data_IF_203184210353
#
_entry.id   IF_203184210353
#
_cell.length_a   1.000
_cell.length_b   1.000
_cell.length_c   1.000
_cell.angle_alpha   90.00
_cell.angle_beta   90.00
_cell.angle_gamma   90.00
#
_symmetry.space_group_name_H-M   'P 1'
#
loop_
_entity.id
_entity.type
_entity.pdbx_description
1 polymer ?
#
# COMPACT_ATOMS: atom_id res chain seq x y z
N UNK A 1 -17.53 71.99 -31.92
CA UNK A 1 -18.50 72.67 -32.52
C UNK A 1 -19.86 73.10 -31.22
N UNK A 2 -19.81 74.01 -30.36
CA UNK A 2 -20.74 74.63 -29.85
C UNK A 2 -20.38 76.11 -29.93
N UNK A 3 -21.75 77.08 -30.96
CA UNK A 3 -21.94 78.56 -31.17
C UNK A 3 -22.12 79.20 -29.81
N UNK A 4 -21.31 79.89 -29.40
CA UNK A 4 -21.48 81.31 -28.27
C UNK A 4 -22.02 82.69 -29.21
N UNK A 5 -23.18 82.50 -29.44
CA UNK A 5 -23.99 83.97 -30.18
C UNK A 5 -23.19 85.03 -28.88
N UNK A 6 -22.60 86.30 -28.97
CA UNK A 6 -22.70 87.54 -28.20
C UNK A 6 -24.05 88.19 -28.30
N UNK A 7 -24.70 88.21 -26.86
CA UNK A 7 -26.11 89.23 -26.92
C UNK A 7 -25.56 90.39 -26.26
N UNK A 8 -25.70 91.43 -27.28
CA UNK A 8 -25.68 92.31 -27.16
C UNK A 8 -26.84 93.34 -26.79
N UNK A 9 -27.03 93.78 -25.76
CA UNK A 9 -28.37 94.53 -25.61
C UNK A 9 -27.74 95.49 -24.99
N UNK A 10 -27.82 97.19 -25.55
CA UNK A 10 -27.74 98.07 -24.94
C UNK A 10 -28.82 98.10 -24.14
N UNK A 11 -28.84 98.82 -22.83
CA UNK A 11 -30.15 99.22 -22.15
C UNK A 11 -30.59 100.66 -22.70
N UNK A 12 -31.70 101.21 -23.20
CA UNK A 12 -32.62 102.36 -23.87
C UNK A 12 -32.15 103.26 -22.63
N UNK A 13 -31.86 104.48 -23.18
CA UNK A 13 -31.82 105.60 -22.54
C UNK A 13 -33.63 106.07 -22.33
N UNK A 14 -33.85 105.95 -20.62
CA UNK A 14 -34.98 106.86 -20.41
C UNK A 14 -34.91 107.83 -19.84
N UNK A 15 -35.34 109.18 -20.07
CA UNK A 15 -35.38 110.47 -19.98
C UNK A 15 -36.33 110.26 -18.46
N UNK A 16 -35.71 111.45 -17.59
CA UNK A 16 -36.53 112.17 -17.06
C UNK A 16 -36.80 111.67 -15.45
N UNK A 17 -36.26 111.38 -14.37
CA UNK A 17 -36.77 111.87 -13.09
C UNK A 17 -35.93 113.13 -12.70
N UNK A 18 -36.50 114.42 -12.67
CA UNK A 18 -36.09 114.83 -11.67
C UNK A 18 -36.90 114.61 -10.43
N UNK A 19 -36.30 114.69 -9.62
CA UNK A 19 -37.24 114.38 -8.03
C UNK A 19 -36.02 114.60 -7.01
N UNK A 20 -36.21 115.55 -5.99
CA UNK A 20 -35.35 115.61 -4.74
C UNK A 20 -34.21 115.46 -4.16
N UNK A 21 -33.08 116.76 -4.81
CA UNK A 21 -32.39 117.06 -4.16
C UNK A 21 -32.35 117.49 -3.09
N UNK A 22 -32.73 116.83 -1.44
CA UNK A 22 -32.42 117.39 -0.27
C UNK A 22 -32.81 115.71 0.76
N UNK A 23 -31.55 115.07 0.53
CA UNK A 23 -30.58 114.90 1.71
C UNK A 23 -29.18 114.40 1.45
N UNK A 24 -28.90 115.14 1.13
CA UNK A 24 -27.60 114.77 0.78
C UNK A 24 -26.52 114.17 1.97
N UNK A 25 -26.70 112.64 2.43
CA UNK A 25 -25.28 112.27 3.28
C UNK A 25 -24.45 112.36 3.15
N UNK A 26 -23.41 113.46 3.48
CA UNK A 26 -22.10 113.94 3.37
C UNK A 26 -21.60 112.89 2.73
N UNK A 27 -21.28 112.61 1.26
CA UNK A 27 -20.01 111.50 0.67
C UNK A 27 -19.18 111.53 1.34
N UNK A 28 -18.82 109.87 1.91
CA UNK A 28 -18.03 110.14 2.81
C UNK A 28 -16.60 109.43 1.60
N UNK A 29 -15.97 110.12 1.93
CA UNK A 29 -14.56 110.52 1.11
C UNK A 29 -13.76 109.14 1.51
N UNK A 30 -13.70 107.93 0.64
CA UNK A 30 -12.95 107.15 1.47
C UNK A 30 -11.57 106.89 0.73
N UNK A 31 -10.97 107.73 0.17
CA UNK A 31 -10.02 107.89 0.06
C UNK A 31 -9.26 109.43 0.05
N UNK A 32 -7.92 109.85 0.54
CA UNK A 32 -7.32 110.64 1.09
C UNK A 32 -6.78 111.53 0.25
N UNK A 33 -5.35 110.25 -0.15
CA UNK A 33 -4.25 110.28 -1.32
C UNK A 33 -4.54 109.11 -1.99
N UNK A 34 -4.63 110.10 -3.47
CA UNK A 34 -4.84 109.01 -5.02
C UNK A 34 -3.91 107.59 -4.97
N UNK A 35 -3.33 107.82 -4.34
CA UNK A 35 -2.14 106.51 -4.32
C UNK A 35 -2.90 105.55 -3.30
N UNK A 36 -3.78 105.41 -2.43
CA UNK A 36 -4.34 104.44 -1.43
C UNK A 36 -4.79 103.55 -2.05
N UNK A 37 -5.63 103.82 -3.67
CA UNK A 37 -6.38 102.77 -3.85
C UNK A 37 -5.20 102.41 -4.78
N UNK A 38 -4.19 102.59 -5.63
CA UNK A 38 -2.97 101.85 -5.98
C UNK A 38 -2.55 100.78 -5.32
N UNK A 39 -1.95 101.58 -4.24
CA UNK A 39 -1.63 100.42 -3.42
C UNK A 39 -2.09 99.11 -2.64
N UNK A 40 -3.38 99.76 -2.72
CA UNK A 40 -4.37 98.69 -2.24
C UNK A 40 -4.78 97.30 -3.40
N UNK A 41 -4.66 97.71 -4.77
CA UNK A 41 -4.99 97.21 -5.84
C UNK A 41 -3.34 96.41 -6.20
N UNK A 42 -2.91 96.94 -5.66
CA UNK A 42 -1.27 96.22 -6.13
C UNK A 42 -0.97 95.17 -4.94
N UNK A 43 -1.21 95.30 -3.77
CA UNK A 43 -1.34 94.58 -2.55
C UNK A 43 -2.41 93.20 -2.78
N UNK A 44 -3.57 93.46 -3.51
CA UNK A 44 -4.22 92.22 -3.67
C UNK A 44 -3.99 91.79 -5.05
N UNK A 45 -3.33 92.27 -6.25
CA UNK A 45 -2.49 91.88 -7.21
C UNK A 45 -1.57 90.75 -7.03
N UNK A 46 -0.83 91.42 -6.02
CA UNK A 46 0.47 90.59 -5.43
C UNK A 46 0.05 89.35 -4.62
N UNK A 47 -1.27 89.51 -3.47
CA UNK A 47 -1.86 88.22 -2.95
C UNK A 47 -2.76 87.68 -4.05
N UNK A 48 -3.29 87.70 -5.48
CA UNK A 48 -3.76 86.79 -6.19
C UNK A 48 -2.94 86.46 -7.06
N UNK A 49 -2.07 86.89 -7.25
CA UNK A 49 -0.62 85.94 -7.91
C UNK A 49 0.20 85.03 -6.77
N UNK A 50 0.21 85.35 -5.50
CA UNK A 50 0.36 84.40 -4.50
C UNK A 50 -0.51 82.81 -4.70
N UNK A 51 -1.81 83.20 -4.42
CA UNK A 51 -2.57 82.49 -4.56
C UNK A 51 -2.54 81.39 -6.14
N UNK A 52 -2.38 82.15 -7.16
CA UNK A 52 -2.01 81.02 -8.31
C UNK A 52 -0.82 80.29 -8.37
N UNK A 53 0.08 80.46 -7.86
CA UNK A 53 1.43 79.63 -7.08
C UNK A 53 1.14 78.81 -6.21
N UNK A 54 0.59 79.21 -5.27
CA UNK A 54 0.24 77.91 -4.39
C UNK A 54 -0.60 76.90 -4.92
N UNK A 55 -1.72 77.47 -5.68
CA UNK A 55 -2.81 76.49 -6.79
C UNK A 55 -1.65 75.64 -7.51
N UNK A 56 -0.97 76.16 -8.51
CA UNK A 56 0.16 75.33 -9.47
C UNK A 56 0.61 74.35 -8.30
N UNK A 57 1.67 74.97 -7.46
CA UNK A 57 2.39 74.12 -6.95
C UNK A 57 1.39 72.85 -6.40
N UNK A 58 -0.25 72.95 -5.62
CA UNK A 58 -0.70 72.09 -5.11
C UNK A 58 -1.19 71.23 -6.35
N UNK A 59 -1.42 71.67 -7.47
CA UNK A 59 -1.91 70.72 -8.37
C UNK A 59 -1.10 69.80 -8.64
N UNK A 60 0.56 70.18 -8.99
CA UNK A 60 1.60 69.77 -9.23
C UNK A 60 1.88 68.35 -8.12
N UNK A 61 1.54 68.84 -7.20
CA UNK A 61 1.51 67.94 -5.98
C UNK A 61 0.92 66.67 -5.81
N UNK A 62 -0.46 67.16 -5.97
CA UNK A 62 -1.45 65.95 -6.38
C UNK A 62 -1.29 65.04 -7.47
N UNK A 63 -0.88 65.68 -8.67
CA UNK A 63 -0.14 64.86 -10.00
C UNK A 63 0.65 63.79 -9.35
N UNK A 64 1.45 64.29 -8.94
CA UNK A 64 2.63 63.50 -8.56
C UNK A 64 2.34 62.60 -7.72
N UNK A 65 1.40 62.76 -6.39
CA UNK A 65 1.07 61.70 -5.30
C UNK A 65 0.10 60.66 -6.54
N UNK A 66 -0.68 60.98 -7.44
CA UNK A 66 -1.17 60.45 -7.89
C UNK A 66 -0.77 59.26 -8.86
N UNK A 67 0.30 59.92 -9.70
CA UNK A 67 1.39 59.10 -10.77
C UNK A 67 1.73 58.23 -9.60
N UNK A 68 2.72 58.19 -8.35
CA UNK A 68 2.93 57.42 -7.14
C UNK A 68 2.27 56.68 -6.59
N UNK A 69 0.56 56.69 -6.43
CA UNK A 69 -0.44 55.81 -6.28
C UNK A 69 -0.29 54.88 -7.35
N UNK A 70 -0.78 55.63 -8.30
CA UNK A 70 -0.74 54.43 -9.47
C UNK A 70 0.28 53.75 -9.94
N UNK A 71 1.70 54.09 -9.54
CA UNK A 71 2.87 53.37 -9.30
C UNK A 71 2.85 51.87 -8.36
N UNK A 72 2.07 52.45 -7.26
CA UNK A 72 2.51 51.40 -5.67
C UNK A 72 1.17 50.65 -6.18
N UNK A 73 -0.18 50.85 -6.60
CA UNK A 73 -0.77 50.18 -6.80
C UNK A 73 -0.59 49.22 -7.63
N UNK A 74 -0.17 49.37 -8.79
CA UNK A 74 0.50 48.44 -9.95
C UNK A 74 1.30 47.09 -9.30
N UNK A 75 2.48 48.12 -8.44
CA UNK A 75 3.52 47.00 -7.93
C UNK A 75 2.29 45.86 -6.45
N UNK A 76 1.94 46.25 -5.84
CA UNK A 76 1.08 45.53 -5.38
C UNK A 76 -0.04 44.60 -5.78
N UNK A 77 -0.54 45.22 -7.40
CA UNK A 77 -0.99 43.93 -8.18
C UNK A 77 -0.64 42.71 -8.80
N UNK A 78 0.89 43.26 -9.39
CA UNK A 78 1.92 42.84 -9.24
C UNK A 78 2.19 41.73 -8.07
N UNK A 79 2.48 41.83 -7.64
CA UNK A 79 2.88 41.18 -6.31
C UNK A 79 1.43 39.81 -5.50
N UNK A 80 0.30 40.81 -5.73
CA UNK A 80 -0.80 40.08 -5.43
C UNK A 80 -1.37 38.40 -6.53
N UNK A 81 -0.92 38.74 -7.54
CA UNK A 81 -0.95 38.11 -8.94
C UNK A 81 0.47 37.07 -9.00
N UNK A 82 1.20 37.55 -7.81
CA UNK A 82 2.46 36.51 -7.87
C UNK A 82 2.45 35.76 -6.94
N UNK A 83 1.99 36.25 -5.62
CA UNK A 83 1.32 35.47 -4.63
C UNK A 83 0.52 34.04 -4.67
N UNK A 84 -0.50 34.91 -5.31
CA UNK A 84 -1.85 34.34 -5.76
C UNK A 84 -1.59 32.96 -6.71
N UNK A 85 -0.27 33.07 -7.99
CA UNK A 85 0.02 31.86 -8.49
C UNK A 85 1.14 30.89 -7.79
N UNK A 86 2.26 31.29 -7.07
CA UNK A 86 2.61 30.47 -5.84
C UNK A 86 1.52 29.79 -5.09
N UNK A 87 0.59 30.21 -4.57
CA UNK A 87 -0.43 29.52 -3.76
C UNK A 87 -1.07 28.61 -4.62
N UNK A 88 -1.21 28.59 -5.94
CA UNK A 88 -2.09 27.84 -6.70
C UNK A 88 -0.82 26.55 -7.09
N UNK A 89 0.77 26.91 -7.41
CA UNK A 89 1.39 25.85 -7.11
C UNK A 89 1.84 25.07 -5.70
N UNK A 90 2.07 25.87 -5.19
CA UNK A 90 1.84 25.13 -3.32
C UNK A 90 0.79 24.29 -2.89
N UNK A 91 -0.48 24.40 -3.68
CA UNK A 91 -1.66 23.62 -3.57
C UNK A 91 -1.39 22.55 -4.23
N UNK A 92 -1.15 22.73 -5.64
CA UNK A 92 -0.58 21.46 -6.72
C UNK A 92 0.10 20.72 -5.92
N UNK A 93 1.40 21.12 -5.26
CA UNK A 93 2.18 19.92 -5.05
C UNK A 93 1.81 19.57 -3.39
N UNK A 94 1.00 20.36 -2.97
CA UNK A 94 0.32 19.18 -1.72
C UNK A 94 -0.65 18.30 -2.15
N UNK A 95 -1.64 18.08 -3.58
CA UNK A 95 -2.44 17.57 -3.77
C UNK A 95 -1.44 16.41 -4.41
N UNK A 96 -0.58 16.19 -5.16
CA UNK A 96 0.29 15.37 -5.82
C UNK A 96 1.09 14.34 -4.04
N UNK A 97 1.58 15.12 -3.55
CA UNK A 97 1.70 14.47 -2.42
C UNK A 97 0.96 13.87 -1.43
N UNK A 98 -0.36 14.16 -1.44
CA UNK A 98 -1.71 13.61 -0.89
C UNK A 98 -1.85 12.47 -1.78
N UNK A 99 -1.69 12.16 -2.80
CA UNK A 99 -2.21 11.38 -3.82
C UNK A 99 -1.20 10.90 -3.63
N UNK A 100 0.44 10.53 -3.84
CA UNK A 100 1.78 10.01 -3.20
C UNK A 100 1.52 9.03 -2.46
N UNK A 101 0.83 9.63 -1.62
CA UNK A 101 0.71 9.45 0.51
C UNK A 101 -0.63 8.22 0.51
N UNK A 102 -1.80 8.40 -0.33
CA UNK A 102 -3.07 7.53 -0.56
C UNK A 102 -2.12 6.38 -1.35
N UNK A 103 -1.70 6.63 -2.29
CA UNK A 103 -1.23 5.49 -3.05
C UNK A 103 -0.31 4.72 -2.48
N UNK A 104 0.60 5.25 -1.34
CA UNK A 104 1.57 4.29 -0.56
C UNK A 104 0.71 3.67 0.57
N UNK A 105 0.03 4.08 1.12
CA UNK A 105 -0.94 3.54 1.81
C UNK A 105 -1.91 2.29 1.34
N UNK A 106 -2.26 2.27 0.08
CA UNK A 106 -3.20 1.29 -0.36
C UNK A 106 -2.04 0.38 -0.35
N UNK A 107 -0.80 0.38 -1.12
CA UNK A 107 0.66 -0.47 -1.17
C UNK A 107 0.51 -1.27 -0.07
N UNK A 108 0.71 -0.19 1.37
CA UNK A 108 0.82 -0.90 2.73
C UNK A 108 -0.58 -1.51 3.01
N UNK A 109 -1.52 -1.17 3.17
CA UNK A 109 -2.93 -2.04 2.75
C UNK A 109 -2.65 -3.45 2.27
N UNK A 110 -2.81 -3.35 0.92
CA UNK A 110 -2.23 -4.58 0.06
C UNK A 110 -0.84 -5.43 0.36
N UNK A 111 -0.09 -4.91 0.78
CA UNK A 111 0.87 -5.89 1.14
C UNK A 111 0.54 -6.22 3.14
N UNK A 112 0.22 -5.43 3.72
CA UNK A 112 -0.63 -6.23 4.98
C UNK A 112 -1.90 -7.58 5.02
N UNK A 113 -2.48 -7.08 3.74
CA UNK A 113 -4.21 -7.87 3.02
C UNK A 113 -3.42 -9.48 2.50
N UNK A 114 -2.47 -9.01 1.94
CA UNK A 114 -1.57 -10.23 1.55
C UNK A 114 -0.86 -11.21 2.73
N UNK A 115 -1.51 -12.31 3.00
CA UNK A 115 -1.30 -13.54 3.48
C UNK A 115 -0.02 -14.01 4.07
N UNK A 116 1.26 -13.26 3.44
CA UNK A 116 2.38 -13.87 3.35
C UNK A 116 2.83 -12.46 4.20
N UNK A 117 2.64 -13.04 5.97
CA UNK A 117 2.62 -11.90 7.21
C UNK A 117 4.24 -11.89 7.06
N UNK A 118 4.87 -10.99 7.15
CA UNK A 118 6.32 -10.29 7.03
C UNK A 118 7.07 -11.47 8.08
N UNK A 119 6.14 -11.69 9.16
CA UNK A 119 6.90 -13.01 10.35
C UNK A 119 7.01 -13.90 9.28
N UNK A 120 6.06 -14.97 8.19
CA UNK A 120 6.43 -15.99 7.43
C UNK A 120 7.85 -15.61 6.83
N UNK A 121 7.55 -13.92 5.72
CA UNK A 121 9.16 -14.15 4.92
C UNK A 121 10.08 -14.62 5.65
N UNK A 122 10.63 -13.42 7.33
CA UNK A 122 11.27 -13.52 7.93
C UNK A 122 11.62 -14.73 8.38
N UNK A 123 10.77 -15.83 8.71
CA UNK A 123 10.88 -16.73 9.18
C UNK A 123 11.84 -17.86 7.89
N UNK A 124 11.24 -17.73 6.62
CA UNK A 124 11.65 -18.51 5.32
C UNK A 124 13.51 -17.07 5.58
N UNK A 125 13.19 -16.86 5.69
CA UNK A 125 15.09 -16.05 5.45
C UNK A 125 15.77 -16.63 6.78
N UNK A 126 14.96 -16.50 7.81
CA UNK A 126 16.09 -17.25 8.55
C UNK A 126 16.23 -18.34 8.17
N UNK A 127 15.43 -19.69 8.49
CA UNK A 127 15.72 -20.63 7.99
C UNK A 127 16.90 -21.25 7.16
N UNK A 128 16.65 -19.84 5.75
CA UNK A 128 17.81 -20.06 4.81
C UNK A 128 18.60 -19.82 5.32
N UNK A 129 19.23 -18.56 5.76
CA UNK A 129 20.17 -18.32 6.90
C UNK A 129 20.78 -19.20 7.26
N UNK A 130 19.94 -20.33 8.17
CA UNK A 130 20.53 -21.00 9.30
C UNK A 130 20.83 -22.10 8.18
N UNK A 131 20.42 -22.59 7.01
CA UNK A 131 21.11 -23.69 5.81
C UNK A 131 22.08 -23.14 5.41
N UNK A 132 22.42 -21.78 4.68
CA UNK A 132 23.30 -21.38 4.43
C UNK A 132 24.73 -21.59 5.58
N UNK A 133 24.18 -21.22 6.53
CA UNK A 133 25.51 -21.53 7.90
C UNK A 133 25.29 -23.08 8.01
N UNK A 134 24.69 -24.13 8.03
CA UNK A 134 25.10 -25.54 8.30
C UNK A 134 25.54 -25.92 6.69
N UNK A 135 25.57 -25.43 5.57
CA UNK A 135 26.44 -25.76 4.32
C UNK A 135 27.46 -25.22 4.76
N UNK A 136 28.32 -23.94 5.11
CA UNK A 136 29.58 -22.92 5.13
C UNK A 136 29.71 -24.01 6.22
N UNK A 137 29.06 -25.12 7.39
CA UNK A 137 29.72 -25.24 8.60
C UNK A 137 30.61 -26.76 8.13
N UNK A 138 30.17 -27.43 7.10
CA UNK A 138 30.42 -28.43 6.47
C UNK A 138 31.38 -28.28 5.75
N UNK A 139 31.08 -26.87 5.12
CA UNK A 139 32.42 -26.94 3.75
C UNK A 139 33.95 -26.53 4.56
N UNK A 140 33.95 -26.09 5.32
CA UNK A 140 35.18 -24.90 6.19
C UNK A 140 35.18 -25.25 7.51
N UNK A 141 34.28 -26.49 8.16
CA UNK A 141 34.54 -26.66 9.64
C UNK A 141 34.28 -25.62 10.68
N UNK A 142 34.20 -24.46 10.30
CA UNK A 142 33.97 -23.10 11.27
C UNK A 142 32.89 -22.55 11.28
N UNK A 143 32.28 -22.52 12.96
CA UNK A 143 31.11 -21.11 12.73
C UNK A 143 31.49 -19.92 12.77
N UNK A 144 31.04 -19.25 11.42
CA UNK A 144 31.47 -17.48 11.91
C UNK A 144 29.66 -17.25 12.47
N UNK A 145 29.34 -16.74 13.40
CA UNK A 145 27.99 -16.57 13.95
C UNK A 145 27.50 -15.53 13.66
N UNK A 146 28.55 -14.05 13.17
CA UNK A 146 28.52 -12.74 12.45
C UNK A 146 28.08 -12.36 11.31
N UNK A 147 28.64 -13.21 10.39
CA UNK A 147 28.89 -12.98 9.18
C UNK A 147 27.26 -13.46 8.02
N UNK A 148 27.12 -12.10 7.30
CA UNK A 148 25.77 -12.16 6.45
C UNK A 148 25.87 -13.45 5.53
N UNK A 149 24.83 -13.34 5.30
CA UNK A 149 24.56 -14.62 4.21
C UNK A 149 25.09 -14.84 2.59
N UNK A 150 25.54 -13.40 2.47
CA UNK A 150 25.86 -13.24 1.17
C UNK A 150 27.57 -13.42 1.42
N UNK A 151 28.18 -13.30 2.49
CA UNK A 151 29.71 -13.13 3.07
C UNK A 151 30.17 -14.68 3.16
N UNK A 152 28.81 -15.44 3.73
CA UNK A 152 28.97 -17.03 3.55
C UNK A 152 29.04 -17.89 2.41
N UNK A 153 28.09 -17.06 1.71
CA UNK A 153 28.27 -18.01 0.48
C UNK A 153 28.99 -17.43 -0.67
N UNK A 154 29.84 -16.06 -0.93
CA UNK A 154 31.02 -15.79 -0.95
C UNK A 154 32.36 -16.73 -1.19
N UNK A 155 32.27 -17.00 0.56
CA UNK A 155 33.50 -18.20 0.48
C UNK A 155 33.50 -19.25 0.61
N UNK A 156 31.87 -19.97 0.46
CA UNK A 156 31.48 -21.37 -0.42
C UNK A 156 32.00 -21.23 -1.59
N UNK A 157 31.59 -20.12 -1.94
CA UNK A 157 31.73 -19.91 -3.98
C UNK A 157 33.30 -20.09 -3.92
N UNK A 158 34.39 -19.25 -3.42
CA UNK A 158 36.35 -19.03 -3.62
C UNK A 158 36.33 -20.68 -3.72
N UNK A 159 35.92 -21.04 -2.28
CA UNK A 159 36.34 -22.36 -2.22
C UNK A 159 35.98 -23.73 -3.27
N UNK A 160 34.83 -23.60 -3.71
CA UNK A 160 33.91 -24.02 -4.51
C UNK A 160 35.12 -24.18 -5.89
N UNK A 161 35.53 -22.63 -6.17
CA UNK A 161 36.45 -22.36 -7.10
C UNK A 161 37.83 -23.30 -7.64
N UNK A 162 38.23 -22.98 -5.72
CA UNK A 162 39.97 -23.71 -5.82
C UNK A 162 39.71 -25.13 -5.99
N UNK A 163 38.50 -26.03 -5.19
CA UNK A 163 38.46 -27.03 -5.55
C UNK A 163 38.39 -27.67 -7.11
N UNK A 164 37.77 -26.72 -8.09
CA UNK A 164 37.84 -27.32 -9.30
C UNK A 164 38.89 -27.08 -10.03
N UNK A 165 39.59 -26.24 -9.35
CA UNK A 165 40.97 -25.88 -10.14
C UNK A 165 41.71 -26.79 -9.74
N UNK A 166 41.97 -27.11 -8.53
CA UNK A 166 42.54 -28.70 -8.37
C UNK A 166 41.91 -29.74 -8.89
N UNK A 167 40.69 -29.95 -9.48
CA UNK A 167 40.00 -31.28 -9.80
C UNK A 167 40.54 -30.93 -11.44
N UNK A 168 40.74 -30.16 -12.23
CA UNK A 168 41.27 -30.19 -13.23
C UNK A 168 42.86 -30.30 -13.65
N UNK A 169 43.71 -30.30 -12.31
CA UNK A 169 45.09 -30.44 -12.60
C UNK A 169 45.31 -32.18 -11.88
N UNK A 170 44.68 -32.51 -11.66
CA UNK A 170 44.39 -33.98 -11.32
C UNK A 170 44.85 -35.01 -12.76
N UNK A 171 45.45 -36.12 -12.78
CA UNK A 171 46.02 -37.15 -13.32
C UNK A 171 44.60 -38.07 -13.99
N UNK A 172 44.25 -38.27 -15.11
CA UNK A 172 43.40 -38.90 -15.75
C UNK A 172 43.29 -40.24 -15.24
N UNK A 173 44.01 -40.95 -14.52
CA UNK A 173 43.60 -42.73 -13.69
C UNK A 173 42.92 -42.31 -12.56
N UNK A 174 43.78 -41.23 -11.52
CA UNK A 174 43.08 -40.87 -10.35
C UNK A 174 41.61 -40.51 -10.73
N UNK A 175 41.46 -39.55 -11.71
CA UNK A 175 40.14 -38.83 -11.76
C UNK A 175 39.36 -40.30 -12.19
N UNK A 176 39.34 -41.31 -12.75
CA UNK A 176 38.88 -42.59 -13.62
C UNK A 176 37.95 -43.19 -12.29
N UNK A 177 39.15 -43.41 -11.11
CA UNK A 177 38.44 -43.79 -9.95
C UNK A 177 37.85 -43.11 -8.90
N UNK A 178 38.33 -41.74 -8.64
CA UNK A 178 37.11 -40.75 -7.78
C UNK A 178 35.84 -40.86 -8.70
N UNK A 179 35.61 -40.87 -10.14
CA UNK A 179 34.34 -40.92 -11.42
C UNK A 179 33.57 -42.49 -10.59
N UNK A 180 34.10 -43.27 -10.78
CA UNK A 180 33.86 -44.67 -10.20
C UNK A 180 33.25 -44.83 -9.36
N UNK A 181 34.37 -44.55 -7.81
CA UNK A 181 33.41 -44.39 -6.52
C UNK A 181 32.67 -43.24 -6.77
N UNK A 182 32.34 -42.10 -7.05
CA UNK A 182 31.21 -40.99 -6.91
C UNK A 182 29.91 -41.67 -7.88
N UNK A 183 30.08 -42.31 -9.12
CA UNK A 183 29.26 -43.15 -9.62
C UNK A 183 28.44 -44.26 -8.49
N UNK A 184 29.08 -44.49 -8.13
CA UNK A 184 28.35 -45.76 -7.46
C UNK A 184 27.71 -45.38 -5.76
N UNK A 185 28.29 -44.46 -5.07
CA UNK A 185 27.83 -43.71 -4.33
C UNK A 185 26.96 -43.37 -4.55
N UNK A 186 26.26 -42.51 -5.34
CA UNK A 186 24.99 -41.54 -6.47
C UNK A 186 23.92 -42.85 -6.84
N UNK A 187 24.64 -43.90 -7.45
CA UNK A 187 23.86 -45.41 -7.05
C UNK A 187 23.11 -45.51 -6.06
N UNK A 188 23.64 -45.79 -5.16
CA UNK A 188 23.65 -46.26 -3.67
C UNK A 188 22.61 -45.16 -2.96
N UNK A 189 22.78 -43.92 -2.94
CA UNK A 189 21.75 -42.83 -2.66
C UNK A 189 20.70 -42.60 -3.33
N UNK A 190 20.53 -43.34 -4.94
CA UNK A 190 19.46 -43.20 -5.51
C UNK A 190 18.52 -44.62 -4.92
N UNK A 191 19.24 -45.78 -4.73
CA UNK A 191 18.47 -46.73 -4.34
C UNK A 191 18.31 -46.61 -3.15
N UNK A 192 18.56 -46.06 -2.13
CA UNK A 192 18.25 -45.40 -0.49
C UNK A 192 16.93 -44.75 -0.99
N UNK A 193 16.59 -43.71 -1.62
CA UNK A 193 15.62 -42.91 -1.90
C UNK A 193 14.47 -43.58 -2.42
N UNK A 194 14.54 -44.51 -3.34
CA UNK A 194 13.37 -45.06 -4.01
C UNK A 194 13.37 -46.42 -2.91
N UNK A 195 13.94 -47.03 -2.04
CA UNK A 195 13.27 -47.56 -0.88
C UNK A 195 12.94 -47.04 0.09
N UNK A 196 13.06 -45.84 0.54
CA UNK A 196 12.34 -45.22 1.74
C UNK A 196 11.02 -44.54 0.78
N UNK A 197 10.81 -44.06 -0.56
CA UNK A 197 9.64 -44.06 -1.38
C UNK A 197 8.55 -45.12 -1.24
N UNK A 198 8.99 -46.35 -1.69
CA UNK A 198 8.50 -47.14 -1.15
C UNK A 198 7.93 -48.17 -0.07
N UNK A 199 8.87 -47.18 1.06
CA UNK A 199 7.94 -47.58 2.52
C UNK A 199 7.00 -46.74 2.57
N UNK A 200 7.03 -45.34 2.16
CA UNK A 200 6.19 -44.42 2.22
C UNK A 200 5.22 -44.47 1.56
N UNK A 201 5.00 -45.37 0.46
CA UNK A 201 3.98 -45.31 -0.03
C UNK A 201 3.32 -47.16 0.46
N UNK A 202 4.20 -47.50 1.00
CA UNK A 202 3.29 -48.97 1.99
C UNK A 202 2.61 -48.57 3.00
N UNK A 203 3.15 -47.50 3.82
CA UNK A 203 2.39 -46.98 4.79
C UNK A 203 1.22 -46.18 4.59
N UNK A 204 1.14 -45.01 3.73
CA UNK A 204 -0.26 -45.38 3.11
C UNK A 204 -0.74 -46.09 2.74
N UNK A 205 -0.43 -47.11 1.97
CA UNK A 205 -1.23 -47.85 1.90
C UNK A 205 -1.93 -48.89 3.09
N UNK A 206 -1.34 -48.98 3.93
CA UNK A 206 -1.73 -49.49 5.12
C UNK A 206 -2.55 -49.05 5.90
N UNK A 207 -2.53 -47.12 5.70
CA UNK A 207 -3.06 -46.24 6.25
C UNK A 207 -4.51 -46.30 5.76
N UNK A 208 -4.53 -46.48 4.27
CA UNK A 208 -5.65 -46.30 3.79
C UNK A 208 -6.69 -47.44 4.02
N UNK A 209 -5.89 -49.06 4.09
CA UNK A 209 -6.21 -50.75 4.41
C UNK A 209 -7.20 -50.06 5.89
N UNK A 210 -6.58 -49.71 6.64
CA UNK A 210 -6.85 -49.23 8.38
C UNK A 210 -8.37 -48.53 8.19
N UNK A 211 -7.90 -47.17 7.56
CA UNK A 211 -9.31 -46.65 7.34
C UNK A 211 -10.58 -47.10 7.01
N UNK A 212 -9.97 -47.97 6.00
CA UNK A 212 -11.56 -49.07 5.14
C UNK A 212 -11.95 -49.84 5.94
N UNK A 213 -11.10 -50.47 7.32
CA UNK A 213 -11.62 -51.21 7.65
C UNK A 213 -12.44 -50.56 9.23
N UNK A 214 -11.77 -49.09 9.49
CA UNK A 214 -12.30 -48.12 10.95
C UNK A 214 -14.09 -47.99 10.23
N UNK A 215 -14.04 -47.45 9.10
CA UNK A 215 -15.38 -47.12 8.27
C UNK A 215 -16.15 -48.21 8.37
N UNK A 216 -15.63 -49.75 8.13
CA UNK A 216 -16.63 -50.52 8.42
C UNK A 216 -16.83 -51.11 9.27
N UNK A 217 -16.22 -51.02 10.12
CA UNK A 217 -16.48 -51.46 11.83
C UNK A 217 -17.21 -50.09 12.45
N UNK A 218 -17.41 -48.98 12.00
CA UNK A 218 -18.52 -47.91 12.36
C UNK A 218 -19.66 -48.10 11.36
N UNK A 219 -19.84 -48.69 10.55
CA UNK A 219 -20.91 -48.80 9.37
C UNK A 219 -21.45 -49.31 10.36
N UNK A 220 -22.75 -49.29 10.57
CA UNK A 220 -24.00 -49.83 11.06
C UNK A 220 -24.34 -51.09 10.43
N UNK A 221 -23.81 -52.51 10.97
CA UNK A 221 -24.19 -53.78 10.88
C UNK A 221 -25.22 -53.91 10.78
N UNK A 222 -26.40 -54.05 9.52
CA UNK A 222 -27.46 -54.03 9.25
C UNK A 222 -27.88 -55.77 9.27
N UNK A 223 -28.12 -56.07 10.31
CA UNK A 223 -28.31 -57.31 10.88
C UNK A 223 -29.30 -57.98 9.67
N UNK A 224 -28.98 -59.06 8.88
CA UNK A 224 -30.36 -59.46 8.10
C UNK A 224 -30.99 -59.82 9.04
N UNK A 225 -32.36 -59.75 8.28
CA UNK A 225 -33.40 -59.83 9.23
C UNK A 225 -33.37 -61.46 9.15
N UNK A 226 -33.33 -61.99 9.79
CA UNK A 226 -32.54 -63.36 9.80
C UNK A 226 -34.66 -63.80 10.06
N UNK A 227 -34.74 -64.84 9.29
CA UNK A 227 -36.24 -65.36 9.77
C UNK A 227 -35.62 -66.55 10.60
N UNK A 228 -36.84 -66.20 12.22
CA UNK A 228 -36.16 -67.20 12.87
C UNK A 228 -36.08 -68.17 13.03
N UNK A 229 -35.07 -68.89 13.35
CA UNK A 229 -34.25 -69.97 13.76
C UNK A 229 -35.43 -71.09 13.91
N UNK A 230 -36.05 -71.68 12.86
CA UNK A 230 -36.80 -73.09 13.75
C UNK A 230 -36.00 -74.23 14.18
N UNK A 231 -36.70 -74.85 15.16
CA UNK A 231 -35.69 -76.04 15.60
C UNK A 231 -35.78 -76.89 14.44
N UNK A 232 -35.16 -77.38 14.05
CA UNK A 232 -34.75 -78.68 13.33
C UNK A 232 -34.91 -80.10 14.47
N UNK A 233 -35.56 -80.78 13.29
CA UNK A 233 -35.57 -82.21 14.63
C UNK A 233 -33.55 -82.96 15.01
N UNK A 234 -33.60 -82.98 16.37
CA UNK A 234 -32.99 -83.34 17.01
C UNK A 234 -32.50 -84.38 16.06
N UNK A 235 -30.85 -84.68 15.35
CA UNK A 235 -30.40 -85.50 14.42
C UNK A 235 -29.77 -86.05 16.30
N UNK A 236 -30.26 -87.49 15.98
CA UNK A 236 -29.68 -88.71 16.98
C UNK A 236 -27.98 -88.37 16.84
N UNK A 237 -27.54 -88.26 17.92
CA UNK A 237 -26.34 -88.50 17.96
C UNK A 237 -25.80 -89.88 17.58
N UNK A 238 -24.49 -89.82 16.56
CA UNK A 238 -23.93 -90.99 16.38
C UNK A 238 -23.68 -91.67 17.51
N UNK A 239 -23.86 -92.98 17.75
CA UNK A 239 -23.54 -94.43 18.81
C UNK A 239 -22.02 -94.55 18.65
N UNK A 240 -20.85 -94.31 19.20
CA UNK A 240 -19.53 -94.79 18.92
C UNK A 240 -19.74 -96.06 18.31
N UNK A 241 -18.85 -96.42 17.34
CA UNK A 241 -19.06 -98.06 16.64
C UNK A 241 -18.76 -98.78 17.62
N UNK A 242 -18.19 -98.77 18.55
CA UNK A 242 -17.61 -99.74 19.64
C UNK A 242 -18.96 -100.27 20.55
N UNK A 243 -19.98 -99.19 20.65
CA UNK A 243 -21.61 -98.99 21.49
C UNK A 243 -22.34 -99.83 20.32
N UNK A 244 -22.40 -99.58 18.83
CA UNK A 244 -22.94 -100.41 17.95
C UNK A 244 -22.39 -101.74 17.89
N UNK A 245 -21.24 -102.39 17.51
CA UNK A 245 -21.01 -103.38 18.06
C UNK A 245 -20.85 -104.23 19.01
N UNK A 246 -20.88 -103.82 19.99
CA UNK A 246 -21.72 -104.15 21.65
C UNK A 246 -23.05 -104.66 21.46
N UNK A 247 -23.79 -103.85 20.98
CA UNK A 247 -25.33 -103.88 20.85
C UNK A 247 -25.61 -105.05 19.72
N UNK A 248 -24.67 -105.57 18.42
CA UNK A 248 -25.15 -106.32 17.63
C UNK A 248 -24.81 -107.90 18.12
N UNK A 249 -23.36 -107.60 18.95
CA UNK A 249 -22.87 -108.91 19.91
C UNK A 249 -24.02 -109.50 20.89
N UNK A 250 -24.82 -108.46 21.45
CA UNK A 250 -25.86 -108.53 22.52
C UNK A 250 -26.86 -109.27 21.63
N UNK A 251 -27.40 -108.60 20.41
CA UNK A 251 -28.33 -109.10 19.76
C UNK A 251 -28.11 -110.98 18.75
N UNK A 252 -26.74 -110.53 18.48
CA UNK A 252 -26.38 -112.15 18.50
C UNK A 252 -26.34 -113.10 19.32
N UNK A 253 -26.29 -112.40 20.54
CA UNK A 253 -26.02 -113.71 22.10
C UNK A 253 -27.47 -113.93 21.88
N UNK A 254 -28.71 -112.57 22.05
CA UNK A 254 -30.08 -112.76 22.19
C UNK A 254 -31.00 -114.26 21.24
N UNK A 255 -29.51 -113.68 20.16
CA UNK A 255 -30.38 -114.58 18.67
C UNK A 255 -29.89 -116.70 19.09
N UNK A 256 -28.67 -116.54 19.74
CA UNK A 256 -28.02 -117.54 19.57
C UNK A 256 -28.62 -118.33 20.92
N UNK A 257 -29.21 -117.94 21.85
CA UNK A 257 -30.20 -117.99 23.26
C UNK A 257 -31.08 -118.48 22.65
N UNK A 258 -32.06 -117.94 21.56
CA UNK A 258 -33.21 -118.14 20.99
C UNK A 258 -33.05 -119.60 20.13
N UNK A 259 -32.41 -119.84 19.50
CA UNK A 259 -31.97 -121.12 18.26
C UNK A 259 -31.11 -122.28 19.53
N UNK A 260 -30.70 -122.23 20.31
CA UNK A 260 -30.37 -123.25 21.35
C UNK A 260 -30.78 -123.54 22.69
N UNK A 261 -31.96 -122.90 23.14
CA UNK A 261 -33.00 -123.50 23.92
C UNK A 261 -33.78 -124.74 23.22
N UNK A 262 -33.58 -125.75 23.07
CA UNK A 262 -34.26 -126.53 23.33
C UNK A 262 -33.26 -128.15 23.74
#
# INVERSE_FOLDING_TARGET
MESCKPSEKMPQEDEGIVGNLEVYEKPQIYFTDPKQLLNIMAEMEEETNHLFQDLDFIEQSLEFYKESEGKQHMYMEKEAAWVSKEIDYLTNCINENKAKAAEIQEKVKLFNMSEDSVERKNAVLKQLHQKIKEVYSVCMGCSQDTATSCQLLGTIEMYLYDLLEKFDRLPAEELKTIMKEYRREKLARAKKEEELLKELAQQERWRQRAEVMRQRALAEVKKPMVKKVMWRSWLEKKVPREQEKADLAKKEKDLESYFFEE
#
